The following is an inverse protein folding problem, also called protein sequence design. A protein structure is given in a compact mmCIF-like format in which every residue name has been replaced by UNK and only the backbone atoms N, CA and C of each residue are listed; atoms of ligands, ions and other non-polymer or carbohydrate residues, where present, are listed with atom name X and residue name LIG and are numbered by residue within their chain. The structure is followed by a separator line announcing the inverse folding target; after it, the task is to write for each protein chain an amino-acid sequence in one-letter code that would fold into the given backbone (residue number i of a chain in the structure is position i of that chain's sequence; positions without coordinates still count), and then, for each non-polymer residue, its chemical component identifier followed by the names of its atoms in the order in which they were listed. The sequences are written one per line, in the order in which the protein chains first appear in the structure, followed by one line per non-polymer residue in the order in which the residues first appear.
data_IF_540783629509
#
_entry.id   IF_540783629509
#
_cell.length_a   1.000
_cell.length_b   1.000
_cell.length_c   1.000
_cell.angle_alpha   90.00
_cell.angle_beta   90.00
_cell.angle_gamma   90.00
#
_symmetry.space_group_name_H-M   'P 1'
#
loop_
_entity.id
_entity.type
_entity.pdbx_description
1 polymer ?
#
# COMPACT_ATOMS: atom_id res chain seq x y z
N UNK A 1 9.29 22.78 -6.04
CA UNK A 1 8.38 22.67 -5.51
C UNK A 1 7.40 21.33 -5.72
N UNK A 2 7.96 20.12 -5.54
CA UNK A 2 7.21 18.86 -5.35
C UNK A 2 5.91 19.23 -5.47
N UNK A 3 4.84 19.05 -6.51
CA UNK A 3 3.51 19.21 -6.40
C UNK A 3 2.84 18.01 -5.74
N UNK A 4 2.39 18.16 -4.77
CA UNK A 4 1.40 17.06 -3.77
C UNK A 4 0.60 16.69 -4.65
N UNK A 5 0.77 14.76 -4.69
CA UNK A 5 -0.19 14.20 -5.46
C UNK A 5 -1.68 14.40 -4.91
N UNK A 6 -2.91 14.90 -6.39
CA UNK A 6 -4.04 15.67 -5.95
C UNK A 6 -5.09 14.72 -5.67
N UNK A 7 -5.91 14.39 -5.14
CA UNK A 7 -6.44 13.30 -4.53
C UNK A 7 -8.46 13.80 -4.42
N UNK A 8 -8.89 12.95 -4.81
CA UNK A 8 -10.22 12.92 -4.56
C UNK A 8 -10.71 12.14 -2.68
N UNK A 9 -11.71 13.09 -2.11
CA UNK A 9 -11.32 12.06 -0.75
C UNK A 9 -12.93 12.19 -0.53
N UNK A 10 -13.77 10.71 -0.20
CA UNK A 10 -14.80 10.45 0.23
C UNK A 10 -14.20 10.33 2.08
N UNK A 11 -14.95 11.19 2.87
CA UNK A 11 -15.34 11.09 4.26
C UNK A 11 -16.19 10.14 4.54
N UNK A 12 -15.73 9.17 5.00
CA UNK A 12 -17.01 7.54 5.49
C UNK A 12 -17.41 8.06 6.77
N UNK A 13 -18.61 8.03 7.15
CA UNK A 13 -19.36 7.08 8.09
C UNK A 13 -19.48 6.21 8.04
N UNK A 14 -20.13 5.28 9.01
CA UNK A 14 -20.41 3.56 8.53
C UNK A 14 -21.75 3.30 9.22
N UNK A 15 -22.32 3.75 10.59
CA UNK A 15 -23.69 3.87 10.82
C UNK A 15 -24.60 4.38 10.63
N UNK A 16 -25.47 4.03 10.43
CA UNK A 16 -26.45 5.05 8.40
C UNK A 16 -26.39 4.99 7.21
N UNK A 17 -24.77 4.51 7.37
CA UNK A 17 -24.35 4.61 6.04
C UNK A 17 -23.72 2.65 4.84
N UNK A 18 -22.73 2.49 6.00
CA UNK A 18 -22.29 1.33 5.48
C UNK A 18 -23.58 -0.01 6.03
N UNK A 19 -24.43 0.12 7.16
CA UNK A 19 -25.43 -0.57 7.47
C UNK A 19 -26.44 0.42 7.96
N UNK A 20 -28.07 -0.15 8.20
CA UNK A 20 -28.55 0.73 8.85
C UNK A 20 -28.29 1.51 10.15
N UNK A 21 -28.47 2.21 10.57
CA UNK A 21 -28.43 3.18 12.44
C UNK A 21 -29.43 1.84 13.30
N UNK A 22 -30.30 1.10 12.50
CA UNK A 22 -30.96 0.29 14.10
C UNK A 22 -30.36 -0.72 14.22
N UNK A 23 -29.45 -0.94 14.86
CA UNK A 23 -28.73 -2.25 15.66
C UNK A 23 -28.73 -3.35 14.69
N UNK A 24 -27.75 -3.29 14.24
CA UNK A 24 -27.75 -5.09 13.38
C UNK A 24 -27.02 -5.63 14.78
N UNK A 25 -27.98 -6.84 15.76
CA UNK A 25 -27.21 -7.05 17.16
C UNK A 25 -26.08 -8.10 16.38
N UNK A 26 -25.85 -8.49 15.08
CA UNK A 26 -25.40 -8.90 14.32
C UNK A 26 -24.13 -8.58 13.88
N UNK A 27 -23.16 -8.84 14.20
CA UNK A 27 -21.41 -7.86 13.43
C UNK A 27 -21.41 -8.93 12.30
N UNK A 28 -22.06 -9.45 11.71
CA UNK A 28 -21.69 -9.87 10.04
C UNK A 28 -22.77 -8.83 9.67
N UNK A 29 -23.24 -7.91 10.05
CA UNK A 29 -24.80 -7.23 9.27
C UNK A 29 -23.80 -5.53 9.64
N UNK A 30 -22.84 -5.57 9.86
CA UNK A 30 -22.04 -3.92 10.07
C UNK A 30 -21.45 -3.33 8.89
N UNK A 31 -21.13 -4.11 7.94
CA UNK A 31 -20.55 -3.75 6.34
C UNK A 31 -21.00 -4.44 5.37
N UNK A 32 -22.33 -4.56 5.81
CA UNK A 32 -23.11 -5.22 4.79
C UNK A 32 -23.77 -4.69 3.84
N UNK A 33 -23.08 -3.21 3.06
CA UNK A 33 -23.46 -2.64 2.08
C UNK A 33 -21.69 -2.06 1.93
N UNK A 34 -20.89 -2.28 2.45
CA UNK A 34 -19.13 -2.31 1.89
C UNK A 34 -19.48 -2.82 0.57
N UNK A 35 -19.43 -4.27 0.38
CA UNK A 35 -19.39 -4.55 -1.52
C UNK A 35 -20.24 -3.34 -2.41
N UNK A 36 -21.12 -2.91 -2.14
CA UNK A 36 -21.80 -1.53 -2.52
C UNK A 36 -20.83 -0.38 -3.00
N UNK A 37 -20.35 0.04 -2.09
CA UNK A 37 -19.27 1.04 -1.87
C UNK A 37 -17.77 0.56 -2.54
N UNK A 38 -17.29 -0.46 -2.75
CA UNK A 38 -16.27 -1.29 -3.51
C UNK A 38 -16.98 -1.29 -5.24
N UNK A 39 -18.17 -1.50 -5.18
CA UNK A 39 -18.17 -1.74 -6.76
C UNK A 39 -18.35 -0.41 -7.08
N UNK A 40 -18.99 0.70 -6.29
CA UNK A 40 -19.24 2.26 -7.21
C UNK A 40 -17.74 2.66 -7.44
N UNK A 41 -16.55 2.43 -6.32
CA UNK A 41 -15.11 3.13 -6.80
C UNK A 41 -14.59 1.88 -7.28
N UNK A 42 -14.94 1.06 -7.60
CA UNK A 42 -13.92 0.24 -8.79
C UNK A 42 -12.95 0.80 -10.02
N UNK A 43 -13.99 1.76 -10.65
CA UNK A 43 -13.49 2.79 -11.49
C UNK A 43 -13.14 4.09 -11.35
N UNK A 44 -12.82 4.30 -10.40
CA UNK A 44 -12.34 5.51 -9.64
C UNK A 44 -11.09 4.96 -8.46
N UNK A 45 -10.27 4.79 -9.61
CA UNK A 45 -8.67 4.37 -8.55
C UNK A 45 -8.43 5.21 -7.80
N UNK A 46 -8.42 7.01 -8.02
CA UNK A 46 -8.23 8.18 -7.46
C UNK A 46 -9.01 8.63 -6.47
N UNK A 47 -10.10 7.67 -5.69
CA UNK A 47 -10.66 8.19 -4.47
C UNK A 47 -10.10 7.62 -3.61
N UNK A 48 -9.76 8.26 -2.55
CA UNK A 48 -9.27 8.01 -1.10
C UNK A 48 -10.38 8.25 0.14
N UNK A 49 -10.11 7.11 1.22
CA UNK A 49 -11.21 7.58 1.84
C UNK A 49 -10.63 7.83 3.17
N UNK A 50 -11.34 8.65 4.46
CA UNK A 50 -10.51 9.13 5.16
C UNK A 50 -11.84 9.12 6.37
N UNK A 51 -11.87 7.83 7.30
CA UNK A 51 -12.90 7.44 8.19
C UNK A 51 -13.40 8.42 8.89
N UNK A 52 -14.72 9.18 9.32
CA UNK A 52 -14.78 10.38 9.85
C UNK A 52 -16.14 9.65 11.24
N UNK A 53 -16.24 8.29 10.75
CA UNK A 53 -17.06 8.07 11.62
C UNK A 53 -16.88 7.91 13.42
N UNK A 54 -17.95 7.97 14.32
CA UNK A 54 -17.14 7.51 15.62
C UNK A 54 -16.67 6.50 16.16
N UNK A 55 -17.08 5.41 15.70
CA UNK A 55 -15.99 4.11 15.18
C UNK A 55 -14.59 4.68 15.28
N UNK A 56 -14.02 5.73 14.79
CA UNK A 56 -12.40 6.27 15.25
C UNK A 56 -12.22 6.33 16.56
N UNK A 57 -13.40 6.45 17.67
CA UNK A 57 -13.17 6.81 19.13
C UNK A 57 -12.91 5.15 19.63
N UNK A 58 -13.05 4.28 19.25
CA UNK A 58 -13.08 2.75 19.63
C UNK A 58 -12.36 2.03 18.88
N UNK A 59 -11.64 2.24 17.41
CA UNK A 59 -10.73 1.27 16.74
C UNK A 59 -10.08 2.25 16.63
N UNK A 60 -8.60 1.54 16.71
CA UNK A 60 -7.28 1.69 15.80
C UNK A 60 -7.42 1.75 14.34
N UNK A 61 -6.54 2.39 13.81
CA UNK A 61 -6.62 2.33 11.66
C UNK A 61 -6.56 1.55 11.83
N UNK A 62 -5.64 0.97 11.94
CA UNK A 62 -5.45 -0.80 11.66
C UNK A 62 -6.60 -1.67 11.81
N UNK A 63 -7.27 -1.47 12.56
CA UNK A 63 -8.62 -2.38 12.81
C UNK A 63 -9.68 -1.73 11.86
N UNK A 64 -9.86 -0.55 11.53
CA UNK A 64 -10.20 0.08 10.71
C UNK A 64 -10.09 -0.28 9.36
N UNK A 65 -8.74 -0.13 9.14
CA UNK A 65 -8.25 -0.91 7.79
C UNK A 65 -8.50 -2.46 7.97
N UNK A 66 -8.34 -3.27 8.46
CA UNK A 66 -9.31 -4.45 8.68
C UNK A 66 -10.76 -4.99 8.24
N UNK A 67 -11.68 -3.81 8.59
CA UNK A 67 -13.01 -3.66 8.90
C UNK A 67 -13.78 -3.55 7.24
N UNK A 68 -12.62 -2.55 6.65
CA UNK A 68 -13.20 -1.85 5.36
C UNK A 68 -12.44 -3.24 4.25
N UNK A 69 -11.84 -4.13 4.40
CA UNK A 69 -11.51 -5.17 3.38
C UNK A 69 -10.72 -4.99 2.14
N UNK A 70 -11.06 -5.11 0.97
CA UNK A 70 -10.85 -4.69 0.09
C UNK A 70 -10.77 -3.46 -0.31
N UNK A 71 -11.22 -2.43 0.34
CA UNK A 71 -11.02 -0.57 0.52
C UNK A 71 -9.80 -0.28 1.35
N UNK A 72 -9.41 -1.33 2.12
CA UNK A 72 -8.22 -0.78 2.98
C UNK A 72 -6.92 -0.41 2.17
N UNK A 73 -6.51 -1.09 1.03
CA UNK A 73 -5.31 0.11 0.36
C UNK A 73 -5.67 1.45 -0.29
N UNK A 74 -7.48 1.96 0.11
CA UNK A 74 -7.83 3.69 -0.19
C UNK A 74 -8.05 4.41 1.31
N UNK A 75 -7.77 3.78 2.05
CA UNK A 75 -7.68 4.20 3.44
C UNK A 75 -6.51 5.76 3.55
N UNK A 76 -6.57 6.82 3.63
CA UNK A 76 -5.59 7.40 3.99
C UNK A 76 -5.46 7.69 6.17
N UNK A 77 -6.48 7.35 6.61
CA UNK A 77 -6.51 7.23 8.04
C UNK A 77 -7.98 7.87 8.49
N UNK A 78 -8.10 7.47 9.52
CA UNK A 78 -9.05 8.37 10.37
C UNK A 78 -8.92 9.98 10.56
N UNK A 79 -10.07 10.71 10.92
CA UNK A 79 -10.25 12.17 11.21
C UNK A 79 -9.81 11.94 12.56
N UNK A 80 -9.40 13.33 12.77
CA UNK A 80 -8.73 14.17 13.82
C UNK A 80 -9.79 13.15 15.10
N UNK A 81 -9.94 13.53 16.30
CA UNK A 81 -10.70 13.08 17.58
C UNK A 81 -11.64 14.44 17.68
N UNK A 82 -12.33 15.08 17.34
CA UNK A 82 -13.30 16.52 17.18
C UNK A 82 -14.47 15.96 16.63
N UNK A 83 -15.38 17.16 16.93
CA UNK A 83 -16.60 17.11 16.24
C UNK A 83 -16.55 16.97 14.22
N UNK A 84 -17.66 16.33 13.71
CA UNK A 84 -17.35 16.15 12.75
C UNK A 84 -16.79 16.50 11.52
N UNK A 85 -17.96 17.55 11.24
CA UNK A 85 -17.81 18.76 10.57
C UNK A 85 -16.26 19.37 10.62
N UNK A 86 -15.92 19.51 11.99
CA UNK A 86 -14.48 20.67 12.45
C UNK A 86 -13.77 19.31 11.75
N UNK A 87 -13.36 18.50 12.19
CA UNK A 87 -12.78 17.66 11.75
C UNK A 87 -12.20 17.24 10.30
N UNK A 88 -13.57 16.91 9.60
CA UNK A 88 -13.46 16.83 7.91
C UNK A 88 -12.70 18.32 7.47
N UNK A 89 -13.09 19.53 7.87
CA UNK A 89 -12.58 21.26 7.46
C UNK A 89 -11.27 20.84 8.03
N UNK A 90 -10.60 20.63 9.45
CA UNK A 90 -9.10 20.54 9.29
C UNK A 90 -8.44 19.59 8.49
N UNK A 91 -8.82 18.22 8.50
CA UNK A 91 -8.28 17.47 7.45
C UNK A 91 -8.05 18.22 6.00
N UNK A 92 -9.27 18.80 5.44
CA UNK A 92 -9.21 19.60 4.50
C UNK A 92 -8.41 20.72 4.12
N UNK A 93 -8.49 21.38 5.41
CA UNK A 93 -7.32 22.50 5.48
C UNK A 93 -6.00 22.17 5.27
N UNK A 94 -5.39 20.91 6.35
CA UNK A 94 -3.99 20.75 6.70
C UNK A 94 -3.72 20.05 4.90
N UNK A 95 -4.68 19.84 3.74
CA UNK A 95 -4.88 19.22 2.66
C UNK A 95 -5.36 20.01 1.60
N UNK A 96 -5.12 21.49 1.53
CA UNK A 96 -6.10 22.32 0.79
C UNK A 96 -4.92 22.32 -0.49
N UNK A 97 -3.71 22.11 -1.01
CA UNK A 97 -3.03 21.72 -2.10
C UNK A 97 -3.08 20.11 -2.67
N UNK A 98 -3.29 19.57 -2.10
CA UNK A 98 -3.37 17.90 -2.79
C UNK A 98 -4.95 17.50 -2.87
N UNK A 99 -6.39 18.19 -2.06
CA UNK A 99 -7.80 17.71 -2.57
C UNK A 99 -8.31 18.57 -3.40
N UNK A 100 -8.11 17.89 -4.80
CA UNK A 100 -9.41 18.57 -5.30
C UNK A 100 -10.86 18.56 -5.19
N UNK A 101 -11.28 17.05 -4.88
CA UNK A 101 -12.84 17.18 -4.45
C UNK A 101 -12.79 16.12 -3.11
N UNK A 102 -14.18 16.45 -2.59
CA UNK A 102 -14.65 15.76 -1.64
C UNK A 102 -16.20 15.39 -1.45
N UNK A 103 -16.45 14.44 -0.65
CA UNK A 103 -17.44 14.02 -0.71
C UNK A 103 -17.42 13.37 0.99
N UNK A 104 -18.60 13.68 1.91
CA UNK A 104 -18.95 13.41 2.98
C UNK A 104 -20.22 12.79 3.02
N UNK A 105 -19.97 11.09 3.27
CA UNK A 105 -21.49 10.00 3.32
C UNK A 105 -21.14 10.47 5.10
N UNK A 106 -22.71 10.72 4.99
CA UNK A 106 -23.25 10.56 6.59
C UNK A 106 -24.54 10.53 6.68
N UNK A 107 -25.38 9.84 7.29
CA UNK A 107 -26.77 10.05 7.91
C UNK A 107 -27.14 10.93 8.60
N UNK A 108 -26.55 11.76 9.69
CA UNK A 108 -26.95 12.73 10.35
C UNK A 108 -26.60 14.09 9.79
N UNK A 109 -27.94 15.27 9.36
CA UNK A 109 -27.75 15.94 9.07
C UNK A 109 -27.53 17.18 10.28
N UNK A 110 -27.37 16.97 11.36
CA UNK A 110 -27.46 17.48 12.60
C UNK A 110 -25.86 18.29 12.92
N UNK A 111 -24.81 16.90 12.32
CA UNK A 111 -23.30 17.04 11.93
C UNK A 111 -22.83 18.44 11.32
N UNK A 112 -23.62 18.24 10.15
CA UNK A 112 -22.89 19.79 9.25
C UNK A 112 -24.31 21.02 9.21
N UNK A 113 -23.42 22.19 9.98
CA UNK A 113 -24.51 22.81 10.22
C UNK A 113 -23.86 24.15 8.78
N UNK A 114 -22.64 24.29 8.77
CA UNK A 114 -21.91 25.48 7.68
C UNK A 114 -22.19 25.29 7.03
N UNK A 115 -22.55 24.69 6.07
CA UNK A 115 -22.65 24.18 4.62
C UNK A 115 -21.97 24.27 3.76
N UNK A 116 -20.45 24.64 4.29
CA UNK A 116 -19.38 24.14 3.88
C UNK A 116 -18.84 23.02 3.24
N UNK A 117 -19.35 21.96 3.40
CA UNK A 117 -18.68 20.73 2.80
C UNK A 117 -19.60 20.08 1.99
N UNK A 118 -19.42 19.20 1.25
CA UNK A 118 -20.20 18.56 0.02
C UNK A 118 -20.55 17.40 0.65
N UNK A 119 -21.91 17.68 1.36
CA UNK A 119 -22.72 16.73 2.22
C UNK A 119 -23.61 15.88 1.54
N UNK A 120 -23.30 14.34 1.09
CA UNK A 120 -24.31 13.41 0.80
C UNK A 120 -25.40 12.63 1.99
N UNK A 121 -26.20 13.44 2.38
CA UNK A 121 -26.98 12.91 3.46
C UNK A 121 -27.62 11.47 3.37
N UNK A 122 -27.25 10.44 3.66
CA UNK A 122 -28.01 8.69 3.86
C UNK A 122 -29.38 9.12 4.06
N UNK A 123 -30.09 8.32 3.68
CA UNK A 123 -31.10 7.83 4.10
C UNK A 123 -30.72 6.56 5.37
N UNK A 124 -31.08 6.53 6.65
CA UNK A 124 -30.42 6.45 7.76
C UNK A 124 -30.70 4.48 7.93
N UNK A 125 -31.91 4.14 6.97
CA UNK A 125 -31.95 2.67 7.11
C UNK A 125 -31.69 1.84 5.93
N UNK A 126 -31.37 3.07 4.55
CA UNK A 126 -31.04 2.05 3.35
C UNK A 126 -29.39 2.23 2.93
N UNK A 127 -29.08 3.60 4.15
CA UNK A 127 -27.51 3.86 3.42
C UNK A 127 -26.86 4.46 1.61
N UNK A 128 -25.91 3.62 1.53
CA UNK A 128 -25.34 3.20 0.34
C UNK A 128 -26.02 2.77 -0.74
N UNK A 129 -27.07 1.68 -0.22
CA UNK A 129 -27.82 0.47 -0.87
C UNK A 129 -28.93 1.31 -1.73
N UNK A 130 -29.44 2.27 -0.95
CA UNK A 130 -30.58 3.61 -1.56
C UNK A 130 -30.08 3.68 -3.11
N UNK A 131 -30.82 3.25 -4.31
CA UNK A 131 -30.50 3.75 -5.71
C UNK A 131 -30.11 5.07 -5.57
N UNK A 132 -30.99 6.25 -5.10
CA UNK A 132 -30.66 7.96 -5.22
C UNK A 132 -29.01 7.95 -4.49
N UNK A 133 -28.97 6.97 -3.48
CA UNK A 133 -27.67 7.53 -3.28
C UNK A 133 -26.67 7.07 -3.76
N UNK A 134 -26.67 5.92 -4.50
CA UNK A 134 -25.65 5.54 -5.39
C UNK A 134 -25.57 6.36 -6.59
N UNK A 135 -26.72 6.69 -7.30
CA UNK A 135 -26.96 7.77 -8.26
C UNK A 135 -25.92 9.09 -8.24
N UNK A 136 -26.37 9.80 -6.87
CA UNK A 136 -25.33 10.88 -5.94
C UNK A 136 -24.30 10.50 -6.16
N UNK A 137 -23.48 9.45 -5.62
CA UNK A 137 -22.11 8.92 -5.56
C UNK A 137 -21.61 8.91 -7.20
N UNK A 138 -21.97 8.35 -7.94
CA UNK A 138 -21.86 7.99 -9.17
C UNK A 138 -21.77 9.46 -10.08
N UNK A 139 -22.91 10.18 -10.21
CA UNK A 139 -23.02 11.79 -10.44
C UNK A 139 -21.71 12.51 -9.78
N UNK A 140 -21.11 12.27 -8.80
CA UNK A 140 -19.99 13.30 -7.99
C UNK A 140 -18.99 12.43 -8.56
N UNK A 141 -18.42 11.30 -8.60
CA UNK A 141 -17.73 10.40 -9.43
C UNK A 141 -17.33 11.27 -10.44
N UNK A 142 -18.41 11.64 -11.43
CA UNK A 142 -18.24 11.82 -13.14
C UNK A 142 -18.15 13.11 -13.43
N UNK A 143 -18.78 13.84 -12.28
CA UNK A 143 -18.90 15.17 -12.15
C UNK A 143 -16.89 16.06 -11.88
N UNK A 144 -16.77 15.84 -10.57
CA UNK A 144 -15.71 15.38 -10.37
C UNK A 144 -14.40 14.76 -10.73
N UNK A 145 -14.69 13.95 -11.81
CA UNK A 145 -13.55 13.45 -12.72
C UNK A 145 -13.32 13.99 -13.69
N UNK A 146 -12.68 15.23 -13.22
CA UNK A 146 -11.94 16.48 -13.95
C UNK A 146 -11.01 15.64 -15.37
N UNK A 147 -10.92 14.29 -15.57
CA UNK A 147 -10.37 13.61 -16.71
C UNK A 147 -8.79 14.12 -15.94
N UNK A 148 -8.24 14.99 -15.31
CA UNK A 148 -7.26 14.55 -14.47
C UNK A 148 -7.83 13.62 -13.29
N UNK A 149 -7.97 12.37 -13.71
CA UNK A 149 -7.40 11.24 -13.15
C UNK A 149 -6.13 11.51 -12.16
N UNK A 150 -5.69 11.03 -11.11
CA UNK A 150 -4.79 11.00 -10.19
C UNK A 150 -3.72 11.03 -11.19
N UNK A 151 -2.97 12.13 -11.51
CA UNK A 151 -2.23 12.36 -12.83
C UNK A 151 -1.67 10.69 -13.37
N UNK A 152 -2.16 11.17 -14.83
CA UNK A 152 -1.53 9.92 -15.45
C UNK A 152 0.13 10.19 -15.70
N UNK A 153 0.50 10.58 -14.56
CA UNK A 153 1.74 11.70 -14.38
C UNK A 153 1.91 11.91 -13.23
N UNK A 154 1.27 11.19 -11.85
CA UNK A 154 2.42 10.95 -11.26
C UNK A 154 2.50 9.59 -12.11
N UNK A 155 4.17 9.68 -12.21
CA UNK A 155 4.87 8.66 -12.79
C UNK A 155 4.54 7.28 -11.73
N UNK A 156 3.78 6.17 -12.24
CA UNK A 156 4.22 5.07 -11.52
C UNK A 156 5.93 5.23 -11.06
N UNK A 157 5.73 4.89 -9.82
CA UNK A 157 7.39 4.54 -9.44
C UNK A 157 7.89 3.44 -10.31
N UNK A 158 9.23 4.38 -10.44
CA UNK A 158 10.08 3.84 -11.99
C UNK A 158 9.48 2.16 -12.39
N UNK A 159 9.49 2.33 -13.25
CA UNK A 159 9.23 0.45 -13.96
C UNK A 159 7.94 0.17 -13.62
N UNK A 160 6.57 0.99 -12.98
CA UNK A 160 5.21 0.27 -13.16
C UNK A 160 4.91 -0.19 -14.26
N UNK A 161 3.92 -0.89 -13.59
CA UNK A 161 3.44 -2.08 -14.65
C UNK A 161 4.45 -3.15 -15.25
N UNK A 162 5.70 -3.09 -15.16
CA UNK A 162 6.87 -3.96 -15.42
C UNK A 162 6.76 -4.89 -14.15
N UNK A 163 7.58 -6.23 -14.37
CA UNK A 163 7.88 -7.81 -13.57
C UNK A 163 8.66 -7.55 -12.46
N UNK A 164 8.11 -7.78 -11.15
CA UNK A 164 9.03 -6.54 -10.18
C UNK A 164 9.29 -7.73 -9.02
N UNK A 165 10.76 -7.93 -8.67
CA UNK A 165 11.19 -8.73 -7.51
C UNK A 165 11.48 -7.58 -6.14
N UNK A 166 10.85 -8.13 -5.24
CA UNK A 166 10.88 -7.36 -4.31
C UNK A 166 11.96 -7.76 -3.50
N UNK A 167 13.08 -7.17 -2.99
CA UNK A 167 14.20 -7.99 -2.61
C UNK A 167 14.39 -6.97 -1.27
N UNK A 168 14.87 -8.13 0.03
CA UNK A 168 15.78 -7.78 0.85
C UNK A 168 17.22 -8.25 0.74
N UNK A 169 18.05 -7.59 1.52
CA UNK A 169 19.36 -8.04 1.60
C UNK A 169 20.09 -8.72 2.63
N UNK A 170 19.39 -8.60 3.89
CA UNK A 170 19.86 -9.50 4.61
C UNK A 170 18.69 -10.66 4.68
N UNK A 171 19.27 -11.85 5.24
CA UNK A 171 18.65 -13.37 5.14
C UNK A 171 18.33 -13.74 3.91
N UNK A 172 18.76 -13.09 3.09
CA UNK A 172 18.99 -13.16 1.24
C UNK A 172 19.73 -13.61 0.57
N UNK A 173 20.54 -12.09 0.68
CA UNK A 173 22.22 -11.97 -0.25
C UNK A 173 23.64 -12.42 0.77
N UNK A 174 22.63 -12.71 1.59
CA UNK A 174 23.83 -13.01 2.54
C UNK A 174 23.33 -13.41 3.98
N UNK A 175 23.89 -14.01 4.88
CA UNK A 175 23.28 -14.27 6.48
C UNK A 175 22.61 -12.98 6.77
N UNK A 176 21.85 -13.31 7.63
CA UNK A 176 21.04 -11.66 8.52
C UNK A 176 21.18 -10.89 9.23
N UNK A 177 22.69 -11.48 10.12
CA UNK A 177 23.33 -10.91 11.06
C UNK A 177 24.16 -9.59 10.98
N UNK A 178 23.90 -8.54 9.88
CA UNK A 178 24.01 -7.27 9.77
C UNK A 178 24.18 -5.99 10.80
N UNK A 179 26.02 -5.81 11.04
CA UNK A 179 26.04 -4.82 11.80
C UNK A 179 26.85 -3.64 11.21
N UNK A 180 25.82 -2.24 12.13
CA UNK A 180 26.00 -0.64 11.67
C UNK A 180 27.16 -0.20 12.49
N UNK A 181 28.01 0.37 11.71
CA UNK A 181 29.12 0.99 12.31
C UNK A 181 28.78 2.55 11.91
N UNK A 182 28.78 4.42 12.22
CA UNK A 182 28.46 5.08 12.00
C UNK A 182 29.22 5.58 10.64
N UNK A 183 30.82 5.43 10.69
CA UNK A 183 31.60 5.70 9.37
C UNK A 183 31.85 4.13 8.63
N UNK A 184 31.41 3.31 8.78
CA UNK A 184 32.08 2.24 8.11
C UNK A 184 30.74 1.65 7.31
N UNK A 185 29.11 1.77 7.46
CA UNK A 185 28.41 1.53 7.33
C UNK A 185 28.41 0.03 7.71
N UNK A 186 27.23 -1.02 7.07
CA UNK A 186 27.21 -2.00 7.40
C UNK A 186 28.46 -2.88 6.90
N UNK A 187 28.18 -4.01 8.56
CA UNK A 187 29.50 -5.13 7.96
C UNK A 187 28.90 -6.22 8.32
N UNK A 188 29.38 -7.12 8.08
CA UNK A 188 28.74 -8.73 8.79
C UNK A 188 29.42 -8.66 10.46
N UNK A 189 28.32 -9.29 11.11
CA UNK A 189 28.67 -9.48 12.20
C UNK A 189 29.54 -10.58 13.00
N UNK A 190 28.80 -11.86 13.18
CA UNK A 190 29.06 -13.00 13.23
C UNK A 190 30.59 -13.47 12.10
N UNK A 191 31.49 -14.51 12.85
CA UNK A 191 32.57 -14.79 11.70
C UNK A 191 32.01 -15.45 10.58
N UNK A 192 32.44 -15.88 9.69
CA UNK A 192 32.31 -17.00 8.70
C UNK A 192 31.17 -16.20 7.32
N UNK A 193 30.89 -15.51 6.89
CA UNK A 193 29.98 -14.85 5.65
C UNK A 193 30.61 -13.30 5.56
N UNK A 194 30.03 -13.17 3.96
CA UNK A 194 30.62 -11.83 3.18
C UNK A 194 29.03 -11.45 2.91
N UNK A 195 29.05 -10.21 3.34
CA UNK A 195 28.29 -9.33 2.37
C UNK A 195 27.94 -9.61 0.76
N UNK A 196 26.86 -9.87 0.62
CA UNK A 196 26.32 -10.02 -0.55
C UNK A 196 27.08 -11.30 -1.70
N UNK A 197 27.79 -12.16 -0.29
CA UNK A 197 27.93 -13.34 -0.92
C UNK A 197 27.17 -14.34 -2.13
N UNK A 198 26.10 -14.01 -2.02
CA UNK A 198 25.16 -14.90 -3.15
C UNK A 198 24.58 -13.96 -3.96
N UNK A 199 24.64 -12.51 -4.25
CA UNK A 199 24.42 -11.68 -5.17
C UNK A 199 25.14 -12.23 -6.65
N UNK A 200 26.16 -12.87 -6.98
CA UNK A 200 26.05 -13.30 -8.08
C UNK A 200 24.86 -14.55 -8.62
N UNK A 201 24.95 -15.65 -7.71
CA UNK A 201 23.47 -16.30 -7.50
C UNK A 201 22.63 -15.76 -8.31
N UNK A 202 21.66 -14.73 -7.42
CA UNK A 202 21.19 -13.97 -7.94
C UNK A 202 20.70 -13.20 -9.57
N UNK A 203 22.11 -13.22 -9.61
CA UNK A 203 22.64 -12.05 -11.44
C UNK A 203 22.55 -13.52 -12.08
N UNK A 204 22.61 -14.39 -12.20
CA UNK A 204 22.43 -15.48 -13.06
C UNK A 204 21.40 -16.18 -13.07
N UNK A 205 20.74 -16.09 -11.78
CA UNK A 205 18.63 -16.37 -11.66
C UNK A 205 18.34 -15.67 -12.22
N UNK A 206 18.75 -14.02 -12.49
CA UNK A 206 17.91 -13.12 -13.20
C UNK A 206 18.18 -13.51 -14.37
N UNK A 207 19.58 -13.56 -15.04
CA UNK A 207 19.83 -13.46 -16.82
C UNK A 207 18.89 -13.86 -17.56
N UNK A 208 18.18 -15.18 -17.49
CA UNK A 208 17.29 -15.50 -18.40
C UNK A 208 15.90 -14.61 -18.88
N UNK A 209 16.07 -13.49 -17.81
CA UNK A 209 14.62 -12.61 -17.74
C UNK A 209 15.32 -11.15 -17.57
N UNK A 210 15.20 -10.36 -18.26
CA UNK A 210 16.10 -8.84 -18.70
C UNK A 210 14.47 -8.28 -18.24
N UNK A 211 13.79 -8.83 -18.29
CA UNK A 211 12.32 -8.12 -18.48
C UNK A 211 11.80 -8.01 -16.76
N UNK A 212 12.80 -8.56 -15.80
CA UNK A 212 11.98 -8.73 -14.40
C UNK A 212 13.05 -7.99 -13.37
N UNK A 213 12.50 -6.58 -13.24
CA UNK A 213 13.06 -5.38 -12.29
C UNK A 213 12.85 -5.87 -11.31
N UNK A 214 14.14 -4.94 -10.09
CA UNK A 214 13.93 -4.77 -8.81
C UNK A 214 13.43 -3.80 -8.29
N UNK A 215 12.94 -4.05 -7.38
CA UNK A 215 12.62 -3.30 -6.12
C UNK A 215 12.76 -3.63 -4.66
N UNK A 216 13.96 -2.58 -4.15
CA UNK A 216 14.47 -3.23 -2.81
C UNK A 216 13.79 -2.71 -1.35
N UNK A 217 13.11 -3.64 -1.05
CA UNK A 217 12.48 -4.07 0.61
C UNK A 217 13.73 -4.59 1.52
N UNK A 218 14.25 -3.32 1.79
CA UNK A 218 15.67 -3.69 2.71
C UNK A 218 15.48 -2.68 3.76
N UNK A 219 16.34 -3.11 4.99
CA UNK A 219 16.06 -2.02 5.94
C UNK A 219 17.29 -1.01 5.56
N UNK A 220 18.14 -1.35 4.64
CA UNK A 220 19.49 -0.50 4.40
C UNK A 220 19.13 1.52 3.15
N UNK A 221 18.03 0.77 2.91
CA UNK A 221 17.45 1.79 1.83
C UNK A 221 16.67 3.13 2.75
N UNK A 222 17.15 2.54 4.35
CA UNK A 222 16.15 4.18 5.22
C UNK A 222 17.73 5.05 5.32
N UNK A 223 19.10 3.88 5.91
CA UNK A 223 20.01 4.44 5.66
C UNK A 223 21.00 5.27 4.23
N UNK A 224 20.86 4.29 3.25
CA UNK A 224 21.55 4.85 2.33
C UNK A 224 20.65 4.80 1.11
N UNK A 225 19.24 5.29 1.69
CA UNK A 225 18.47 5.81 0.22
C UNK A 225 18.19 4.29 -0.94
N UNK A 226 17.28 4.42 -1.75
CA UNK A 226 17.43 3.35 -2.97
C UNK A 226 18.85 3.56 -3.80
N UNK A 227 19.38 4.39 -4.23
CA UNK A 227 20.51 4.41 -4.97
C UNK A 227 22.48 4.15 -4.12
N UNK A 228 21.68 4.61 -2.94
CA UNK A 228 23.22 3.88 -1.77
C UNK A 228 23.16 2.41 -1.73
N UNK A 229 22.04 2.09 -1.42
CA UNK A 229 21.90 0.62 -1.31
C UNK A 229 22.20 -0.38 -2.87
N UNK A 230 21.20 0.46 -3.96
CA UNK A 230 21.18 -0.46 -5.36
C UNK A 230 22.95 -0.14 -5.53
N UNK A 231 24.23 0.42 -5.15
CA UNK A 231 25.70 0.69 -5.10
C UNK A 231 26.26 -0.68 -4.89
N UNK A 232 25.49 -1.16 -3.65
CA UNK A 232 26.18 -2.36 -3.12
C UNK A 232 26.17 -3.92 -3.95
N UNK A 233 25.18 -3.77 -4.40
CA UNK A 233 24.79 -4.93 -5.68
C UNK A 233 25.40 -4.62 -7.14
N UNK A 234 26.27 -5.70 -7.02
CA UNK A 234 26.80 -6.06 -9.11
C UNK A 234 26.28 -5.65 -10.47
N UNK A 235 26.83 -4.86 -10.57
CA UNK A 235 26.24 -4.09 -11.97
C UNK A 235 24.75 -4.95 -12.82
N UNK A 236 25.27 -5.77 -12.77
CA UNK A 236 23.59 -6.43 -13.40
C UNK A 236 22.70 -6.88 -12.77
N UNK A 237 23.01 -6.40 -10.92
CA UNK A 237 21.60 -6.26 -10.43
C UNK A 237 21.20 -5.38 -10.26
N UNK A 238 22.08 -4.36 -9.58
CA UNK A 238 22.01 -2.51 -10.08
C UNK A 238 21.43 -2.10 -11.15
N UNK A 239 21.82 -2.65 -12.03
CA UNK A 239 21.23 -1.84 -13.49
C UNK A 239 19.49 -1.96 -13.49
N UNK A 240 19.25 -3.36 -12.85
CA UNK A 240 17.79 -3.82 -13.03
C UNK A 240 17.01 -2.93 -11.70
N UNK A 241 17.63 -2.10 -10.85
CA UNK A 241 17.13 -1.70 -9.47
C UNK A 241 15.78 0.00 -10.43
N UNK A 242 14.80 -0.58 -9.80
CA UNK A 242 13.38 0.61 -10.28
C UNK A 242 13.46 1.63 -8.57
N UNK A 243 13.45 0.92 -7.59
CA UNK A 243 13.44 1.91 -6.66
C UNK A 243 13.50 1.02 -5.22
N UNK A 244 12.44 1.37 -4.10
CA UNK A 244 12.44 0.81 -3.25
C UNK A 244 11.18 1.12 -2.56
N UNK A 245 10.60 -0.20 -1.73
CA UNK A 245 9.71 -0.04 -0.63
C UNK A 245 9.61 1.52 0.42
N UNK A 246 10.80 1.84 0.37
CA UNK A 246 10.47 3.23 1.13
C UNK A 246 11.63 4.63 0.64
N UNK A 247 11.56 5.82 0.88
CA UNK A 247 11.73 6.95 0.25
C UNK A 247 11.82 8.13 1.45
N UNK A 248 12.59 8.85 1.33
CA UNK A 248 12.59 9.53 2.18
C UNK A 248 11.46 11.13 2.45
N UNK A 249 10.14 10.72 1.28
CA UNK A 249 9.17 11.58 1.42
C UNK A 249 8.13 11.08 2.45
N UNK A 250 8.47 9.74 2.98
CA UNK A 250 7.37 8.65 3.73
C UNK A 250 8.01 9.26 5.29
N UNK A 251 7.07 9.15 5.91
CA UNK A 251 7.37 9.12 7.35
C UNK A 251 8.12 7.76 8.28
N UNK A 252 9.24 8.02 8.09
CA UNK A 252 10.11 6.90 8.65
C UNK A 252 9.22 5.93 9.82
N UNK A 253 8.85 6.63 10.82
CA UNK A 253 8.71 5.86 12.19
C UNK A 253 7.36 5.16 11.53
N UNK A 254 6.47 5.81 11.05
CA UNK A 254 5.09 4.94 10.43
C UNK A 254 5.43 3.55 9.45
N UNK A 255 6.33 4.22 8.77
CA UNK A 255 6.59 2.76 7.73
C UNK A 255 7.48 1.74 8.68
N UNK A 256 8.82 2.01 9.47
CA UNK A 256 9.41 0.83 10.29
C UNK A 256 8.21 -0.01 11.15
N UNK A 257 6.97 0.89 11.45
CA UNK A 257 6.41 0.07 12.39
C UNK A 257 5.53 -0.54 12.20
N UNK A 258 5.39 -0.73 10.24
CA UNK A 258 4.40 -2.11 9.43
C UNK A 258 5.38 -3.46 9.71
N UNK A 259 4.99 -4.25 9.55
CA UNK A 259 5.06 -5.53 9.30
C UNK A 259 5.93 -5.83 7.90
N UNK A 260 6.98 -6.50 7.32
CA UNK A 260 7.60 -6.30 6.32
C UNK A 260 6.38 -6.77 4.70
N UNK A 261 5.57 -7.54 4.76
CA UNK A 261 4.97 -7.89 3.76
C UNK A 261 3.47 -7.10 3.52
N UNK A 262 3.79 -5.84 4.86
CA UNK A 262 2.90 -4.83 4.84
C UNK A 262 3.38 -3.85 3.75
N UNK A 263 4.65 -3.45 4.20
CA UNK A 263 5.40 -2.59 3.45
C UNK A 263 5.72 -2.92 1.86
N UNK A 264 5.97 -3.79 1.40
CA UNK A 264 5.87 -4.52 0.22
C UNK A 264 4.33 -4.28 -0.47
N UNK A 265 3.47 -4.93 0.10
CA UNK A 265 2.26 -4.61 -0.65
C UNK A 265 1.50 -3.45 -1.16
N UNK A 266 1.75 -2.11 -0.16
CA UNK A 266 1.69 -1.12 0.11
C UNK A 266 2.29 -0.52 -1.56
N UNK A 267 3.77 -1.07 -1.96
CA UNK A 267 4.70 -0.78 -2.82
C UNK A 267 3.95 -1.30 -3.93
N UNK A 268 3.61 -2.81 -3.98
CA UNK A 268 2.78 -3.36 -5.26
C UNK A 268 1.28 -2.49 -4.83
N UNK A 269 0.48 -2.03 -4.17
CA UNK A 269 -0.36 -0.92 -4.52
C UNK A 269 -0.09 0.24 -5.20
N UNK A 270 0.75 0.68 -4.98
CA UNK A 270 1.13 1.92 -5.62
C UNK A 270 1.88 2.06 -6.93
N UNK A 271 2.57 0.94 -7.22
CA UNK A 271 3.90 0.92 -7.92
C UNK A 271 2.66 -0.22 -9.83
N UNK A 272 1.89 -1.06 -9.12
CA UNK A 272 1.16 -2.09 -9.91
C UNK A 272 2.03 -2.68 -10.50
N UNK A 273 2.98 -3.51 -10.19
CA UNK A 273 3.22 -4.56 -11.01
C UNK A 273 2.60 -5.27 -11.89
N UNK A 274 2.91 -5.97 -13.25
CA UNK A 274 1.88 -6.63 -14.52
C UNK A 274 2.01 -8.23 -13.05
N UNK A 275 2.96 -8.36 -12.48
CA UNK A 275 3.51 -9.39 -11.73
C UNK A 275 4.27 -9.19 -10.89
N UNK A 276 4.75 -9.82 -9.52
CA UNK A 276 5.75 -9.80 -8.27
C UNK A 276 6.04 -10.88 -8.19
N UNK A 277 7.26 -10.84 -7.61
CA UNK A 277 7.95 -11.90 -6.26
C UNK A 277 8.41 -11.22 -5.43
N UNK A 278 8.42 -11.69 -4.32
CA UNK A 278 9.39 -11.19 -2.92
C UNK A 278 10.62 -12.47 -2.50
N UNK A 279 11.83 -11.98 -2.18
CA UNK A 279 12.86 -12.54 -1.70
C UNK A 279 12.91 -12.11 -0.33
N UNK A 280 12.83 -12.67 0.87
CA UNK A 280 13.13 -12.40 2.00
C UNK A 280 12.41 -13.51 2.88
N UNK A 281 13.63 -13.31 4.39
CA UNK A 281 13.64 -13.92 5.23
C UNK A 281 12.47 -14.08 6.08
N UNK A 282 11.75 -13.14 6.36
CA UNK A 282 10.77 -12.60 7.45
C UNK A 282 9.60 -12.68 7.14
N UNK A 283 8.32 -13.63 7.72
CA UNK A 283 7.10 -14.28 7.33
C UNK A 283 6.14 -13.13 7.89
N UNK A 284 6.38 -12.24 8.35
CA UNK A 284 5.53 -11.12 8.92
C UNK A 284 4.36 -10.28 8.06
N UNK A 285 3.75 -10.30 8.48
CA UNK A 285 2.50 -9.45 7.62
C UNK A 285 2.05 -9.86 6.28
N UNK A 286 2.54 -11.06 5.27
CA UNK A 286 2.10 -11.60 4.62
C UNK A 286 0.80 -12.43 4.69
N UNK A 287 0.03 -12.12 3.66
CA UNK A 287 -1.55 -12.70 4.31
C UNK A 287 -1.72 -13.72 2.89
N UNK A 288 -2.47 -14.34 3.32
CA UNK A 288 -2.34 -15.72 2.62
C UNK A 288 -2.99 -16.09 1.25
N UNK A 289 -3.25 -15.18 0.77
CA UNK A 289 -3.47 -14.96 -0.83
C UNK A 289 -2.24 -14.45 -1.38
N UNK A 290 -1.64 -14.17 -0.80
CA UNK A 290 0.22 -13.86 -1.57
C UNK A 290 1.00 -14.75 -1.41
N UNK A 291 1.13 -15.98 -1.01
CA UNK A 291 1.78 -16.91 -0.50
C UNK A 291 2.62 -17.37 -1.63
N UNK A 292 2.01 -17.68 -2.92
CA UNK A 292 2.65 -17.81 -4.06
C UNK A 292 3.74 -17.17 -4.64
N UNK A 293 3.35 -15.89 -3.96
CA UNK A 293 4.43 -14.74 -4.43
C UNK A 293 5.47 -14.74 -3.76
N UNK A 294 5.79 -15.09 -2.68
CA UNK A 294 6.41 -14.82 -1.40
C UNK A 294 7.57 -16.26 -1.07
N UNK A 295 8.62 -16.03 -1.24
CA UNK A 295 9.77 -17.41 -1.13
C UNK A 295 10.54 -17.30 0.16
N UNK A 296 10.47 -17.37 0.99
CA UNK A 296 10.56 -17.59 2.57
C UNK A 296 12.26 -18.01 2.28
N UNK A 297 13.79 -17.18 2.44
CA UNK A 297 14.62 -17.57 2.62
C UNK A 297 15.22 -18.31 4.05
N UNK A 298 16.24 -18.96 3.99
CA UNK A 298 16.79 -19.34 5.51
C UNK A 298 17.51 -18.16 5.95
N UNK A 299 17.58 -17.24 6.86
CA UNK A 299 17.96 -16.21 7.55
C UNK A 299 19.19 -16.61 7.23
N UNK A 300 20.56 -17.73 7.35
CA UNK A 300 21.66 -17.98 7.27
C UNK A 300 22.33 -18.00 6.03
N UNK A 301 21.25 -18.75 5.32
CA UNK A 301 22.36 -19.64 3.68
C UNK A 301 21.51 -18.69 2.95
N UNK A 302 20.60 -18.12 2.97
CA UNK A 302 19.85 -17.18 2.26
C UNK A 302 18.82 -17.87 0.83
N UNK A 303 19.70 -17.20 -0.45
CA UNK A 303 19.35 -18.27 -1.43
C UNK A 303 20.15 -19.30 -2.00
N UNK A 304 21.34 -19.27 -1.51
CA UNK A 304 22.02 -20.54 -1.64
C UNK A 304 21.36 -21.74 -0.74
N UNK A 305 20.83 -21.74 0.29
CA UNK A 305 20.35 -23.05 0.88
C UNK A 305 19.54 -23.50 0.31
N UNK A 306 19.75 -25.04 -0.04
CA UNK A 306 19.52 -26.06 -0.60
C UNK A 306 17.88 -26.02 -1.21
N UNK A 307 17.59 -26.41 -2.57
CA UNK A 307 16.71 -26.44 -3.04
C UNK A 307 15.95 -24.90 -3.08
N UNK A 308 16.43 -23.81 -2.74
CA UNK A 308 16.08 -22.36 -3.08
C UNK A 308 16.01 -21.68 -4.34
N UNK A 309 17.54 -22.07 -4.76
CA UNK A 309 17.77 -21.66 -6.46
C UNK A 309 16.67 -22.45 -7.24
N UNK A 310 16.44 -23.40 -7.40
CA UNK A 310 15.16 -24.37 -8.10
C UNK A 310 13.96 -23.15 -8.08
N UNK A 311 13.89 -23.08 -6.61
CA UNK A 311 12.49 -22.61 -5.93
C UNK A 311 12.43 -21.31 -7.28
N UNK A 312 13.23 -20.43 -6.81
CA UNK A 312 13.57 -19.69 -7.41
C UNK A 312 13.66 -19.34 -8.81
N UNK A 313 14.20 -19.95 -9.45
CA UNK A 313 14.04 -20.28 -11.00
C UNK A 313 12.32 -20.64 -11.25
N UNK A 314 11.94 -21.73 -10.74
CA UNK A 314 10.43 -21.57 -11.03
C UNK A 314 9.69 -21.36 -10.59
N UNK A 315 9.90 -20.26 -10.10
CA UNK A 315 9.17 -18.96 -9.87
C UNK A 315 9.08 -17.82 -10.51
N UNK A 316 10.32 -17.32 -11.05
CA UNK A 316 10.51 -16.39 -11.92
C UNK A 316 9.98 -16.89 -13.30
N UNK A 317 10.44 -18.16 -13.72
CA UNK A 317 9.55 -19.14 -15.44
C UNK A 317 8.10 -18.73 -15.20
N UNK A 318 7.44 -18.62 -13.64
CA UNK A 318 5.99 -18.91 -13.91
C UNK A 318 5.31 -17.03 -13.79
N UNK A 319 6.38 -16.00 -12.93
CA UNK A 319 6.05 -14.53 -12.86
C UNK A 319 6.12 -14.34 -14.62
N UNK A 320 7.24 -14.86 -15.60
CA UNK A 320 7.27 -14.22 -16.95
C UNK A 320 6.09 -15.23 -17.58
N UNK A 321 5.73 -16.36 -17.55
CA UNK A 321 4.72 -17.58 -18.10
C UNK A 321 3.28 -16.33 -17.99
N UNK A 322 3.02 -15.68 -16.69
CA UNK A 322 1.93 -15.34 -16.56
C UNK A 322 1.54 -14.09 -17.67
N UNK A 323 0.76 -14.14 -18.60
CA UNK A 323 0.68 -13.22 -19.72
C UNK A 323 -0.49 -12.19 -19.02
N UNK A 324 -0.48 -11.15 -18.99
CA UNK A 324 -1.17 -10.19 -18.36
C UNK A 324 -2.73 -10.51 -18.67
N UNK A 325 -3.77 -10.27 -17.74
CA UNK A 325 -5.29 -10.23 -18.38
C UNK A 325 -5.25 -9.51 -19.93
#
# INVERSE_FOLDING_TARGET
MSERPIVRIIFLDIDGVLHPVAESADPAGWMRWLPTLEALLVNAPDVSIVVHSTWRYAYTDAELHALLGPLSGRILGSAPRMPREIAIETVLQANKGAVTAHLVLDDDSREFTSGRLNVLLCDPQLGISAPKTQAAITAWLSSTDTGLRLHPGSRLPKGGGELALYLDFDGVLHHENVLWHPRRGAYAGPPHFTLFEHAALLDELLSPYPEVFIVLSTSWVRTYGCDGAAKRLPAGLRDRVLGATFHSEMNEQAFVAKPRGTQVLEDVARRRPRGWLALDDTDEGWPPEVRDQVLLTDERLGIAAPGMPERIAAALKRLVASKAP
#
